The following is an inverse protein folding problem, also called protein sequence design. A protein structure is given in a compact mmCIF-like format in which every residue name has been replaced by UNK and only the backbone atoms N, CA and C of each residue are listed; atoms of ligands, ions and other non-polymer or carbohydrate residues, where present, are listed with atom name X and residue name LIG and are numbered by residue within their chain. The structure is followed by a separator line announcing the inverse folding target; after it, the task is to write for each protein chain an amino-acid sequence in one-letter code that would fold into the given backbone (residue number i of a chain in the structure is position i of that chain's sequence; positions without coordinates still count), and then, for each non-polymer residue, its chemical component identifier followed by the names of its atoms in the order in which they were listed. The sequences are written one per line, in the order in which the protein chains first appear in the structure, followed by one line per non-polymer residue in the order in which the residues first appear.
data_IF_833566797016
#
_entry.id   IF_833566797016
#
_cell.length_a   1.000
_cell.length_b   1.000
_cell.length_c   1.000
_cell.angle_alpha   90.00
_cell.angle_beta   90.00
_cell.angle_gamma   90.00
#
_symmetry.space_group_name_H-M   'P 1'
#
loop_
_entity.id
_entity.type
_entity.pdbx_description
1 polymer ?
#
# COMPACT_ATOMS: atom_id res chain seq x y z
N UNK A 1 6.07 23.57 -23.83
CA UNK A 1 5.67 23.63 -22.35
C UNK A 1 3.97 23.47 -22.17
N UNK A 2 4.04 22.24 -21.96
CA UNK A 2 2.62 21.36 -21.45
C UNK A 2 2.20 22.26 -20.29
N UNK A 3 0.51 22.26 -20.19
CA UNK A 3 -0.01 22.37 -18.97
C UNK A 3 -0.93 20.98 -18.70
N UNK A 4 -0.34 20.14 -17.25
CA UNK A 4 -1.44 19.56 -16.14
C UNK A 4 -2.04 20.12 -15.58
N UNK A 5 -3.07 19.13 -15.38
CA UNK A 5 -4.09 19.19 -14.61
C UNK A 5 -3.98 17.79 -13.70
N UNK A 6 -3.80 17.93 -12.36
CA UNK A 6 -3.86 16.54 -11.68
C UNK A 6 -5.38 16.77 -10.67
N UNK A 7 -6.42 15.86 -10.93
CA UNK A 7 -7.32 15.87 -10.54
C UNK A 7 -7.29 15.03 -9.31
N UNK A 8 -7.93 14.77 -8.09
CA UNK A 8 -7.62 14.12 -6.32
C UNK A 8 -9.28 14.04 -6.36
N UNK A 9 -9.64 12.95 -5.88
CA UNK A 9 -11.05 13.02 -5.21
C UNK A 9 -10.67 14.21 -3.67
N UNK A 10 -11.52 14.75 -3.31
CA UNK A 10 -11.71 15.42 -2.02
C UNK A 10 -13.02 15.39 -1.71
N UNK A 11 -12.66 15.18 -0.39
CA UNK A 11 -14.25 15.45 0.36
C UNK A 11 -14.09 16.68 1.15
N UNK A 12 -15.01 17.49 0.17
CA UNK A 12 -14.91 19.04 0.83
C UNK A 12 -14.96 19.31 1.76
N UNK A 13 -14.55 21.08 1.53
CA UNK A 13 -13.93 21.99 2.36
C UNK A 13 -13.08 21.98 3.69
N UNK A 14 -13.30 20.87 4.23
CA UNK A 14 -12.03 20.44 5.82
C UNK A 14 -11.22 19.75 5.11
N UNK A 15 -9.66 20.42 5.54
CA UNK A 15 -8.15 19.81 4.68
C UNK A 15 -8.33 18.68 4.88
N UNK A 16 -8.61 17.55 3.82
CA UNK A 16 -8.13 16.13 3.59
C UNK A 16 -7.24 15.67 4.45
N UNK A 17 -7.13 16.25 5.36
CA UNK A 17 -6.39 16.00 6.83
C UNK A 17 -6.88 15.91 7.62
N UNK A 18 -7.45 16.51 8.00
CA UNK A 18 -8.29 16.72 9.16
C UNK A 18 -10.09 15.13 9.56
N UNK A 19 -10.23 14.86 8.00
CA UNK A 19 -10.78 13.93 7.85
C UNK A 19 -10.59 12.43 7.49
N UNK A 20 -9.24 12.41 7.16
CA UNK A 20 -8.39 11.04 6.70
C UNK A 20 -7.16 10.89 7.96
N UNK A 21 -7.55 11.72 9.18
CA UNK A 21 -6.20 11.39 10.18
C UNK A 21 -6.56 9.89 11.10
N UNK A 22 -7.58 9.29 10.09
CA UNK A 22 -7.88 7.79 10.47
C UNK A 22 -7.32 6.67 9.53
N UNK A 23 -7.42 7.28 8.05
CA UNK A 23 -6.65 6.70 7.07
C UNK A 23 -5.78 7.17 6.65
N UNK A 24 -4.53 6.14 6.84
CA UNK A 24 -3.24 6.74 5.71
C UNK A 24 -3.12 6.76 4.35
N UNK A 25 -4.14 5.90 3.92
CA UNK A 25 -3.93 5.34 2.35
C UNK A 25 -3.99 6.53 1.71
N UNK A 26 -5.43 7.43 1.95
CA UNK A 26 -5.53 8.62 1.61
C UNK A 26 -4.46 9.39 1.15
N UNK A 27 -3.46 9.73 2.25
CA UNK A 27 -2.33 10.63 2.82
C UNK A 27 -1.41 10.18 1.39
N UNK A 28 -1.00 8.70 0.96
CA UNK A 28 -0.38 7.88 0.31
C UNK A 28 -0.51 8.82 -1.43
N UNK A 29 -1.54 9.03 -1.62
CA UNK A 29 -2.39 9.41 -2.74
C UNK A 29 -1.93 11.08 -3.07
N UNK A 30 -1.80 11.50 -2.05
CA UNK A 30 -1.95 13.14 -1.79
C UNK A 30 -0.23 13.59 -2.06
N UNK A 31 0.50 12.53 -1.36
CA UNK A 31 1.91 12.96 -0.70
C UNK A 31 2.61 12.28 -2.48
N UNK A 32 1.92 11.45 -2.97
CA UNK A 32 2.53 10.67 -4.69
C UNK A 32 2.03 12.58 -5.44
N UNK A 33 0.83 12.77 -5.31
CA UNK A 33 0.50 13.33 -6.50
C UNK A 33 0.95 14.76 -6.33
N UNK A 34 1.49 15.59 -5.24
CA UNK A 34 2.60 16.41 -5.02
C UNK A 34 3.89 16.10 -5.42
N UNK A 35 4.42 14.93 -5.44
CA UNK A 35 5.79 14.81 -5.61
C UNK A 35 5.54 15.49 -7.32
N UNK A 36 4.78 14.12 -7.77
CA UNK A 36 4.70 14.09 -9.16
C UNK A 36 4.40 15.94 -9.89
N UNK A 37 3.80 16.32 -9.09
CA UNK A 37 3.61 17.68 -9.55
C UNK A 37 4.61 18.90 -9.57
N UNK A 38 5.53 18.58 -8.45
CA UNK A 38 6.94 19.24 -8.42
C UNK A 38 7.75 18.85 -9.47
N UNK A 39 7.74 17.67 -9.50
CA UNK A 39 8.53 17.06 -10.93
C UNK A 39 8.06 17.26 -11.93
N UNK A 40 6.94 17.67 -12.31
CA UNK A 40 6.70 18.44 -13.87
C UNK A 40 7.22 19.70 -13.44
N UNK A 41 6.52 20.40 -12.65
CA UNK A 41 7.37 21.96 -12.22
C UNK A 41 8.59 22.10 -12.62
N UNK A 42 9.44 21.47 -11.67
CA UNK A 42 11.14 21.09 -12.50
C UNK A 42 10.96 20.94 -13.51
N UNK A 43 10.48 20.38 -14.56
CA UNK A 43 10.90 20.00 -16.16
C UNK A 43 9.94 21.50 -16.81
N UNK A 44 10.04 22.40 -16.32
CA UNK A 44 8.84 23.88 -16.81
C UNK A 44 7.63 23.72 -17.30
N UNK A 45 7.23 22.53 -16.60
CA UNK A 45 5.46 22.55 -17.31
C UNK A 45 4.44 23.37 -15.73
N UNK A 46 3.87 23.89 -16.38
CA UNK A 46 2.51 24.20 -15.53
C UNK A 46 1.57 23.31 -14.80
N UNK A 47 1.52 23.63 -13.64
CA UNK A 47 0.64 21.84 -12.81
C UNK A 47 0.31 22.94 -12.17
N UNK A 48 -1.93 22.62 -12.29
CA UNK A 48 -2.66 22.97 -11.08
C UNK A 48 -3.32 21.60 -10.91
N UNK A 49 -3.49 21.53 -9.22
CA UNK A 49 -4.00 20.45 -8.87
C UNK A 49 -5.78 21.33 -8.35
N UNK A 50 -6.22 20.65 -8.62
CA UNK A 50 -7.95 20.24 -8.80
C UNK A 50 -8.54 19.16 -7.42
N UNK A 51 -9.47 19.34 -6.83
CA UNK A 51 -9.76 18.52 -5.80
C UNK A 51 -11.25 18.66 -6.47
N UNK A 52 -11.55 17.10 -6.92
CA UNK A 52 -13.00 17.11 -7.58
C UNK A 52 -13.71 17.10 -6.55
N UNK A 53 -14.98 17.26 -6.29
CA UNK A 53 -16.23 17.10 -5.84
C UNK A 53 -16.24 15.86 -5.79
N UNK A 54 -16.57 14.60 -5.00
CA UNK A 54 -17.70 13.79 -5.27
C UNK A 54 -18.74 13.88 -4.68
N UNK A 55 -19.66 13.43 -5.27
CA UNK A 55 -21.31 13.44 -4.83
C UNK A 55 -21.84 11.94 -4.03
N UNK A 56 -22.05 11.95 -2.92
CA UNK A 56 -22.12 10.44 -2.28
C UNK A 56 -23.61 10.37 -2.22
N UNK A 57 -24.44 9.43 -3.05
CA UNK A 57 -25.81 8.89 -3.10
C UNK A 57 -26.24 8.86 -1.73
N UNK A 58 -25.54 8.30 -0.71
CA UNK A 58 -26.25 8.11 0.65
C UNK A 58 -24.67 8.17 1.86
N UNK A 59 -25.16 9.04 3.08
CA UNK A 59 -24.31 8.61 4.01
C UNK A 59 -23.67 7.93 4.50
N UNK A 60 -22.65 7.77 4.57
CA UNK A 60 -21.49 6.55 5.05
C UNK A 60 -20.92 5.80 4.12
N UNK A 61 -21.36 6.05 3.15
CA UNK A 61 -20.46 5.26 1.74
C UNK A 61 -19.35 5.25 1.35
N UNK A 62 -18.62 4.34 1.20
CA UNK A 62 -17.48 4.42 1.03
C UNK A 62 -17.40 4.73 -1.26
N UNK A 63 -18.19 4.82 -1.43
CA UNK A 63 -18.53 5.46 -2.92
C UNK A 63 -18.72 6.86 -3.32
N UNK A 64 -18.65 6.98 -4.65
CA UNK A 64 -19.30 8.56 -4.63
C UNK A 64 -19.51 8.55 -6.32
N UNK A 65 -20.53 9.09 -7.14
CA UNK A 65 -20.59 9.69 -8.43
C UNK A 65 -18.89 10.77 -9.28
N UNK A 66 -18.70 9.89 -9.91
CA UNK A 66 -17.25 10.90 -10.31
C UNK A 66 -18.24 11.91 -11.52
N UNK A 67 -17.66 12.86 -11.14
CA UNK A 67 -17.93 14.22 -12.83
C UNK A 67 -16.46 14.91 -13.09
N UNK A 68 -15.84 14.76 -13.84
CA UNK A 68 -14.63 16.10 -14.26
C UNK A 68 -15.17 16.33 -15.62
N UNK A 69 -15.89 17.42 -16.13
CA UNK A 69 -16.49 18.12 -17.49
C UNK A 69 -15.72 18.45 -18.21
N UNK A 70 -14.54 18.95 -17.72
CA UNK A 70 -12.98 19.17 -18.78
C UNK A 70 -12.76 17.98 -19.39
N UNK A 71 -12.60 17.11 -19.05
CA UNK A 71 -12.49 15.71 -19.59
C UNK A 71 -13.52 14.68 -20.22
N UNK A 72 -14.42 14.99 -20.31
CA UNK A 72 -16.06 14.79 -20.35
C UNK A 72 -16.12 13.01 -19.25
N UNK A 73 -15.72 12.91 -18.65
CA UNK A 73 -15.59 12.17 -17.59
C UNK A 73 -17.41 12.26 -16.82
N UNK A 74 -17.74 11.09 -17.00
CA UNK A 74 -19.43 11.00 -15.81
C UNK A 74 -19.69 9.59 -16.00
N UNK A 75 -19.04 9.24 -14.70
CA UNK A 75 -18.51 8.18 -13.97
C UNK A 75 -19.58 7.56 -13.32
N UNK A 76 -20.56 6.27 -12.98
CA UNK A 76 -20.89 6.41 -11.73
C UNK A 76 -20.02 6.14 -10.29
N UNK A 77 -20.79 5.06 -9.45
CA UNK A 77 -19.66 4.90 -8.40
C UNK A 77 -18.53 4.51 -8.66
N UNK A 78 -17.89 5.32 -7.76
CA UNK A 78 -16.08 4.93 -7.77
C UNK A 78 -16.02 5.09 -6.44
N UNK A 79 -14.47 4.45 -5.97
CA UNK A 79 -14.41 4.72 -4.31
C UNK A 79 -13.66 5.99 -4.06
N UNK A 80 -13.71 6.60 -3.10
CA UNK A 80 -13.87 8.16 -2.80
C UNK A 80 -12.47 8.32 -2.67
N UNK A 81 -11.20 7.03 -2.38
CA UNK A 81 -9.50 7.32 -2.22
C UNK A 81 -8.91 6.59 -3.11
N UNK A 82 -7.64 6.69 -2.80
CA UNK A 82 -6.69 5.88 -3.41
C UNK A 82 -6.70 5.72 -4.72
N UNK A 83 -6.94 7.24 -5.65
CA UNK A 83 -6.69 7.13 -6.76
C UNK A 83 -6.47 8.70 -7.42
N UNK A 84 -5.59 9.60 -8.55
CA UNK A 84 -5.79 10.85 -8.70
C UNK A 84 -5.66 10.63 -10.65
N UNK A 85 -5.98 11.39 -11.23
CA UNK A 85 -5.51 11.76 -12.80
C UNK A 85 -5.16 12.33 -13.10
N UNK A 86 -3.89 12.61 -13.68
CA UNK A 86 -2.81 13.67 -13.93
C UNK A 86 -3.38 13.82 -16.16
N UNK A 87 -4.16 14.51 -16.37
CA UNK A 87 -4.50 14.95 -17.33
C UNK A 87 -3.52 16.28 -18.32
N UNK A 88 -3.80 16.04 -19.36
CA UNK A 88 -2.84 17.32 -20.42
C UNK A 88 -3.77 18.46 -20.93
N UNK A 89 -3.82 19.43 -20.24
CA UNK A 89 -4.93 20.34 -20.27
C UNK A 89 -5.52 20.95 -21.69
N UNK A 90 -4.48 20.57 -22.98
CA UNK A 90 -4.13 20.92 -24.20
C UNK A 90 -5.37 19.34 -24.83
N UNK A 91 -4.65 18.44 -24.84
CA UNK A 91 -5.45 16.97 -25.48
C UNK A 91 -6.18 16.86 -24.99
N UNK A 92 -6.14 17.28 -23.57
CA UNK A 92 -7.85 16.11 -22.57
C UNK A 92 -7.19 14.82 -22.46
N UNK A 93 -5.73 13.65 -22.88
CA UNK A 93 -5.72 13.16 -22.93
C UNK A 93 -5.45 12.94 -21.15
N UNK A 94 -6.01 11.33 -20.70
CA UNK A 94 -5.45 11.39 -18.84
C UNK A 94 -4.51 9.98 -19.12
N UNK A 95 -3.83 9.68 -17.79
CA UNK A 95 -3.78 8.50 -17.26
C UNK A 95 -3.86 8.77 -15.96
N UNK A 96 -4.20 7.53 -15.10
CA UNK A 96 -4.83 7.28 -13.81
C UNK A 96 -3.93 7.00 -13.14
N UNK A 97 -3.61 7.48 -12.43
CA UNK A 97 -2.76 6.33 -10.48
C UNK A 97 -3.72 5.91 -9.64
N UNK A 98 -3.72 4.51 -9.87
CA UNK A 98 -4.46 3.92 -9.19
C UNK A 98 -4.00 2.77 -8.32
N UNK A 99 -3.99 3.46 -6.66
CA UNK A 99 -3.54 2.13 -5.79
C UNK A 99 -4.37 1.85 -4.92
N UNK A 100 -5.44 1.47 -5.23
CA UNK A 100 -6.85 1.28 -4.72
C UNK A 100 -6.44 -0.75 -5.01
N UNK A 101 -7.36 -1.14 -3.74
CA UNK A 101 -7.51 -2.84 -4.01
C UNK A 101 -8.06 -3.30 -5.01
N UNK A 102 -8.75 -2.83 -5.72
CA UNK A 102 -9.51 -3.13 -6.76
C UNK A 102 -9.29 -1.66 -7.48
N UNK A 103 -8.53 -1.88 -8.64
CA UNK A 103 -8.46 -0.89 -9.69
C UNK A 103 -9.76 -0.30 -10.24
N UNK A 104 -10.99 -0.01 -9.36
CA UNK A 104 -12.57 -0.15 -9.77
C UNK A 104 -12.53 1.85 -11.10
N UNK A 105 -11.75 2.65 -10.53
CA UNK A 105 -11.56 3.90 -11.59
C UNK A 105 -10.73 3.28 -12.52
N UNK A 106 -10.20 2.61 -12.82
CA UNK A 106 -9.21 2.23 -13.84
C UNK A 106 -10.11 1.08 -14.84
N UNK A 107 -10.91 0.37 -14.05
CA UNK A 107 -12.34 -0.49 -15.02
C UNK A 107 -13.74 0.55 -15.27
N UNK A 108 -13.74 1.45 -14.62
CA UNK A 108 -14.64 2.25 -15.36
C UNK A 108 -13.81 3.56 -16.67
N UNK A 109 -12.93 3.89 -16.79
CA UNK A 109 -11.98 4.36 -17.50
C UNK A 109 -11.65 4.18 -18.74
N UNK A 110 -10.97 2.83 -19.04
CA UNK A 110 -10.58 1.91 -19.78
C UNK A 110 -11.23 2.41 -21.44
N UNK A 111 -12.24 2.79 -21.46
CA UNK A 111 -13.06 2.33 -23.06
C UNK A 111 -12.73 4.63 -22.96
N UNK A 112 -12.99 5.10 -22.30
CA UNK A 112 -12.71 6.39 -22.48
C UNK A 112 -12.01 6.93 -23.56
N UNK A 113 -12.02 7.54 -24.30
CA UNK A 113 -11.33 7.98 -25.67
C UNK A 113 -10.07 8.60 -25.27
N UNK A 114 -10.09 9.67 -24.73
CA UNK A 114 -8.96 10.15 -23.94
C UNK A 114 -8.11 9.63 -22.66
N UNK A 115 -8.18 7.73 -22.30
CA UNK A 115 -7.54 7.48 -21.61
C UNK A 115 -6.53 6.72 -22.35
N UNK A 116 -5.49 6.97 -21.85
CA UNK A 116 -4.06 6.43 -22.25
C UNK A 116 -3.63 4.95 -21.46
N UNK A 117 -3.58 4.97 -20.01
CA UNK A 117 -3.06 4.39 -19.41
C UNK A 117 -3.24 4.28 -17.71
N UNK A 118 -3.52 3.56 -17.30
CA UNK A 118 -3.20 3.18 -15.77
C UNK A 118 -2.06 2.77 -14.91
N UNK A 119 -1.72 3.55 -14.20
CA UNK A 119 -0.24 2.95 -13.21
C UNK A 119 -0.96 2.50 -12.12
N UNK A 120 -0.67 1.25 -12.10
CA UNK A 120 -1.20 0.24 -10.71
C UNK A 120 -0.45 0.14 -9.63
N UNK A 121 -0.31 0.64 -8.56
CA UNK A 121 0.20 0.40 -7.38
C UNK A 121 0.68 -1.01 -6.79
N UNK A 122 -0.65 -1.83 -7.02
CA UNK A 122 -0.46 -3.38 -6.50
C UNK A 122 -1.29 -3.96 -7.97
N UNK A 123 -0.60 -4.33 -8.60
CA UNK A 123 -0.58 -5.51 -10.38
C UNK A 123 -0.82 -7.29 -9.41
N UNK A 124 -2.33 -7.65 -9.66
CA UNK A 124 -2.20 -9.13 -9.87
C UNK A 124 -2.86 -9.23 -11.17
N UNK A 125 -2.49 -9.66 -12.12
CA UNK A 125 -2.92 -10.46 -13.47
C UNK A 125 -3.83 -11.50 -13.22
N UNK A 126 -3.89 -12.36 -12.27
CA UNK A 126 -5.27 -12.76 -11.97
C UNK A 126 -6.26 -12.34 -11.21
N UNK A 127 -6.17 -11.91 -10.43
CA UNK A 127 -7.47 -10.54 -10.04
C UNK A 127 -8.15 -9.72 -11.13
N UNK A 128 -7.02 -9.67 -11.91
CA UNK A 128 -7.22 -8.65 -12.84
C UNK A 128 -8.15 -9.17 -13.83
N UNK A 129 -8.15 -10.20 -14.54
CA UNK A 129 -8.84 -10.95 -15.42
C UNK A 129 -10.18 -11.46 -15.04
N UNK A 130 -10.06 -11.79 -13.29
CA UNK A 130 -11.72 -12.13 -12.57
C UNK A 130 -13.01 -11.02 -12.39
N UNK A 131 -11.76 -9.49 -11.83
CA UNK A 131 -12.71 -8.72 -11.82
C UNK A 131 -12.89 -7.92 -12.96
N UNK A 132 -12.17 -8.29 -13.89
CA UNK A 132 -12.25 -7.32 -14.93
C UNK A 132 -13.29 -8.12 -16.15
N UNK A 133 -13.68 -9.09 -16.04
CA UNK A 133 -13.96 -10.19 -17.03
C UNK A 133 -13.69 -10.13 -18.44
N UNK A 134 -11.92 -9.49 -18.40
CA UNK A 134 -11.13 -9.50 -19.14
C UNK A 134 -11.42 -8.40 -20.25
N UNK A 135 -12.00 -7.62 -20.04
CA UNK A 135 -12.14 -6.51 -20.87
C UNK A 135 -11.39 -5.39 -20.58
N UNK A 136 -10.36 -5.60 -20.01
CA UNK A 136 -9.16 -3.98 -20.56
C UNK A 136 -8.02 -4.86 -20.97
N UNK A 137 -7.80 -3.67 -21.68
CA UNK A 137 -6.18 -3.97 -22.77
C UNK A 137 -5.46 -3.94 -21.67
N UNK A 138 -4.67 -4.92 -21.24
CA UNK A 138 -3.57 -4.95 -20.41
C UNK A 138 -2.37 -4.07 -20.68
N UNK A 139 -2.20 -3.65 -22.22
CA UNK A 139 -1.14 -2.93 -22.52
C UNK A 139 -1.02 -1.97 -21.90
N UNK A 140 -1.90 -1.20 -21.61
CA UNK A 140 -3.07 -0.01 -20.73
C UNK A 140 -2.58 -0.08 -19.41
N UNK A 141 -2.05 -1.60 -18.61
CA UNK A 141 -1.76 -1.51 -17.01
C UNK A 141 -0.55 -1.30 -16.79
N UNK A 142 0.05 -0.25 -16.03
CA UNK A 142 1.73 -0.24 -15.64
C UNK A 142 1.64 -0.61 -14.31
N UNK A 143 2.74 -1.81 -13.98
CA UNK A 143 2.39 -1.59 -12.70
C UNK A 143 3.34 -0.18 -11.96
N UNK A 144 2.84 -0.08 -11.03
CA UNK A 144 3.31 1.18 -10.27
C UNK A 144 3.85 0.99 -8.92
N UNK A 145 4.95 2.06 -8.00
CA UNK A 145 4.49 1.95 -6.68
C UNK A 145 3.98 2.11 -5.79
N UNK A 146 4.30 1.09 -5.03
CA UNK A 146 3.20 1.61 -3.62
C UNK A 146 4.13 2.28 -2.68
N UNK A 147 3.39 3.96 -1.76
CA UNK A 147 4.68 4.60 -0.30
C UNK A 147 4.26 4.50 0.78
N UNK A 148 4.56 4.70 1.21
CA UNK A 148 4.26 4.79 2.99
C UNK A 148 3.94 6.12 3.39
N UNK A 149 3.15 6.03 4.62
CA UNK A 149 2.61 7.42 4.95
C UNK A 149 3.59 8.84 5.27
N UNK A 150 4.32 8.80 4.96
CA UNK A 150 5.23 9.71 5.05
C UNK A 150 4.73 11.04 6.08
N UNK A 151 3.56 11.57 5.45
CA UNK A 151 3.48 12.97 6.54
C UNK A 151 3.49 12.50 7.89
N UNK A 152 3.47 11.17 8.48
CA UNK A 152 3.09 10.62 10.03
C UNK A 152 5.47 10.25 9.84
N UNK A 153 5.55 9.85 8.96
CA UNK A 153 7.30 9.01 8.98
C UNK A 153 8.26 10.29 9.03
N UNK A 154 7.71 11.36 9.79
CA UNK A 154 8.80 12.40 9.59
C UNK A 154 10.41 11.79 10.03
N UNK A 155 11.65 12.72 9.60
CA UNK A 155 12.53 12.74 9.97
C UNK A 155 12.75 12.17 11.97
N UNK A 156 12.47 13.10 12.56
CA UNK A 156 12.32 13.07 13.86
C UNK A 156 11.91 11.54 14.47
N UNK A 157 10.69 11.44 13.72
CA UNK A 157 9.89 9.81 13.87
C UNK A 157 11.06 8.53 13.79
N UNK A 158 11.64 8.78 12.42
CA UNK A 158 12.52 7.76 11.80
C UNK A 158 13.89 7.42 12.54
N UNK A 159 14.39 8.49 12.86
CA UNK A 159 15.47 8.47 14.01
C UNK A 159 15.14 8.32 15.28
N UNK A 160 14.18 8.50 16.49
CA UNK A 160 13.71 7.85 17.33
C UNK A 160 13.62 6.64 17.33
N UNK A 161 12.79 5.92 16.37
CA UNK A 161 12.59 4.52 16.22
C UNK A 161 13.47 3.95 15.77
N UNK A 162 14.82 4.31 14.83
CA UNK A 162 16.13 4.14 15.10
C UNK A 162 16.65 3.77 16.41
N UNK A 163 16.67 4.96 16.95
CA UNK A 163 17.26 4.70 18.46
C UNK A 163 16.50 3.85 19.67
N UNK A 164 15.47 3.87 19.62
CA UNK A 164 14.67 2.32 20.17
C UNK A 164 15.27 1.26 19.84
N UNK A 165 14.90 1.10 18.50
CA UNK A 165 16.52 -0.13 18.40
C UNK A 165 17.61 -0.22 18.42
N UNK A 166 17.94 0.73 18.32
CA UNK A 166 19.77 0.39 18.72
C UNK A 166 19.76 0.30 20.08
N UNK A 167 18.93 0.93 21.27
CA UNK A 167 19.38 1.19 22.76
C UNK A 167 18.69 0.06 23.13
N UNK A 168 17.96 -0.68 22.81
CA UNK A 168 17.27 -1.67 23.26
C UNK A 168 18.33 -3.08 23.66
N UNK A 169 18.97 -3.18 24.69
CA UNK A 169 19.56 -4.14 25.15
C UNK A 169 19.27 -5.75 24.79
N UNK A 170 17.94 -5.84 24.65
CA UNK A 170 17.62 -6.81 24.35
C UNK A 170 15.95 -6.66 23.96
N UNK A 171 16.16 -7.25 21.96
CA UNK A 171 15.03 -7.31 21.47
C UNK A 171 13.38 -8.31 22.00
N UNK A 172 12.60 -7.74 22.10
CA UNK A 172 11.70 -8.92 22.15
C UNK A 172 11.54 -10.19 20.63
N UNK A 173 11.79 -11.00 21.41
CA UNK A 173 12.05 -12.47 20.04
C UNK A 173 10.82 -12.88 19.91
N UNK A 174 9.63 -12.43 20.40
CA UNK A 174 8.15 -13.10 20.23
C UNK A 174 7.77 -12.49 18.61
N UNK A 175 7.05 -12.90 17.43
CA UNK A 175 6.84 -12.31 16.74
C UNK A 175 5.75 -11.27 17.15
N UNK A 176 6.15 -10.14 16.19
CA UNK A 176 4.94 -8.50 16.76
C UNK A 176 3.47 -8.38 15.33
N UNK A 177 2.79 -8.61 15.54
CA UNK A 177 1.95 -8.19 14.89
C UNK A 177 0.42 -7.56 15.65
N UNK A 178 0.20 -6.34 14.65
CA UNK A 178 -0.97 -5.41 15.14
C UNK A 178 -1.88 -5.37 14.20
N UNK A 179 -3.09 -6.08 14.12
CA UNK A 179 -3.96 -5.67 12.47
C UNK A 179 -5.27 -5.55 13.09
N UNK A 180 -6.33 -5.04 12.03
CA UNK A 180 -7.13 -5.12 11.83
C UNK A 180 -7.75 -6.25 12.09
N UNK A 181 -9.41 -6.56 12.93
CA UNK A 181 -9.66 -8.43 13.31
C UNK A 181 -10.74 -7.68 13.26
N UNK A 182 -11.31 -6.76 12.61
CA UNK A 182 -12.79 -6.02 12.65
C UNK A 182 -13.96 -7.26 11.33
N UNK A 183 -14.60 -7.59 11.73
CA UNK A 183 -15.70 -8.27 11.12
C UNK A 183 -16.21 -7.23 9.73
N UNK A 184 -16.25 -6.38 9.64
CA UNK A 184 -16.32 -5.59 8.76
C UNK A 184 -16.20 -5.35 7.32
N UNK A 185 -15.47 -6.14 6.90
CA UNK A 185 -15.42 -5.84 5.17
C UNK A 185 -15.58 -7.24 4.98
N UNK A 186 -16.96 -7.21 4.60
CA UNK A 186 -17.47 -8.50 3.92
C UNK A 186 -17.11 -8.23 2.56
N UNK A 187 -16.52 -8.20 1.86
CA UNK A 187 -16.15 -8.32 0.10
C UNK A 187 -17.10 -8.89 -0.41
N UNK A 188 -17.71 -8.57 -1.91
CA UNK A 188 -18.74 -8.92 -2.50
C UNK A 188 -18.57 -10.70 -2.86
N UNK A 189 -16.99 -10.71 -2.77
CA UNK A 189 -16.56 -12.48 -2.70
C UNK A 189 -17.19 -13.33 -2.23
N UNK A 190 -17.96 -13.17 -0.83
CA UNK A 190 -17.73 -13.85 0.15
C UNK A 190 -16.31 -14.72 0.73
N UNK A 191 -15.15 -14.55 0.53
CA UNK A 191 -14.02 -14.96 0.83
C UNK A 191 -12.88 -13.68 1.11
N UNK A 192 -13.32 -13.26 2.44
CA UNK A 192 -12.66 -12.45 3.19
C UNK A 192 -11.16 -13.26 3.74
N UNK A 193 -10.20 -12.42 3.44
CA UNK A 193 -9.00 -12.77 3.86
C UNK A 193 -8.70 -11.84 5.08
N UNK A 194 -9.42 -10.89 5.67
CA UNK A 194 -9.73 -11.11 6.64
C UNK A 194 -10.02 -11.62 7.96
N UNK A 195 -11.02 -12.41 7.87
CA UNK A 195 -11.13 -13.26 8.25
C UNK A 195 -9.99 -14.41 8.28
N UNK A 196 -9.45 -15.10 7.78
CA UNK A 196 -8.18 -15.93 7.24
C UNK A 196 -7.14 -15.26 7.96
N UNK A 197 -6.49 -14.09 8.29
CA UNK A 197 -6.11 -13.19 9.21
C UNK A 197 -6.54 -13.43 10.34
N UNK A 198 -7.56 -13.12 11.23
CA UNK A 198 -8.29 -13.11 12.30
C UNK A 198 -7.73 -15.26 12.72
N UNK A 199 -8.42 -15.77 11.76
CA UNK A 199 -7.88 -16.94 12.29
C UNK A 199 -6.57 -17.76 12.28
N UNK A 200 -5.69 -16.92 11.59
CA UNK A 200 -4.39 -17.49 11.89
C UNK A 200 -3.54 -16.60 13.30
N UNK A 201 -4.30 -15.34 13.82
CA UNK A 201 -3.55 -14.93 14.44
C UNK A 201 -4.35 -15.03 15.94
N UNK A 202 -5.14 -15.77 15.92
CA UNK A 202 -6.14 -16.66 17.00
C UNK A 202 -5.22 -18.10 17.19
N UNK A 203 -4.78 -18.70 16.32
CA UNK A 203 -3.94 -19.87 16.71
C UNK A 203 -2.56 -19.20 17.30
N UNK A 204 -2.02 -17.71 16.64
CA UNK A 204 -0.79 -17.57 16.96
C UNK A 204 -1.05 -17.69 18.28
N UNK A 205 -1.87 -16.77 18.91
CA UNK A 205 -2.55 -16.48 20.00
C UNK A 205 -2.59 -17.80 21.23
N UNK A 206 -3.27 -18.56 20.38
CA UNK A 206 -3.74 -20.01 21.46
C UNK A 206 -2.72 -21.08 21.51
N UNK A 207 -2.04 -21.45 20.06
CA UNK A 207 -1.42 -22.45 19.83
C UNK A 207 0.23 -22.20 20.62
N UNK A 208 0.76 -20.67 20.25
CA UNK A 208 2.04 -20.12 20.67
C UNK A 208 2.08 -18.88 20.99
N UNK A 209 1.59 -18.57 22.43
CA UNK A 209 0.90 -17.56 23.54
C UNK A 209 2.83 -16.90 23.63
N UNK A 210 3.63 -18.11 23.99
CA UNK A 210 5.10 -17.69 24.39
C UNK A 210 5.83 -17.10 23.11
N UNK A 211 5.58 -17.21 21.89
CA UNK A 211 6.40 -16.79 20.80
C UNK A 211 5.57 -15.68 20.26
N UNK A 212 4.41 -15.54 20.58
CA UNK A 212 3.44 -14.51 19.66
C UNK A 212 3.47 -13.36 20.50
N UNK A 213 3.34 -11.75 19.98
CA UNK A 213 2.49 -10.40 20.51
C UNK A 213 1.90 -9.48 19.73
N UNK A 214 0.90 -10.53 20.13
CA UNK A 214 -0.65 -9.76 19.29
C UNK A 214 -1.40 -9.20 19.51
N UNK A 215 -1.79 -8.08 18.49
CA UNK A 215 -2.73 -7.59 19.64
C UNK A 215 -3.47 -6.97 17.99
N UNK A 216 -5.44 -6.90 18.57
CA UNK A 216 -6.58 -7.03 18.14
C UNK A 216 -6.64 -5.52 17.90
N UNK A 217 -7.60 -4.95 16.91
CA UNK A 217 -8.43 -3.98 16.76
C UNK A 217 -8.76 -2.76 18.06
N UNK A 218 -9.39 -4.11 18.98
CA UNK A 218 -10.04 -3.42 20.46
C UNK A 218 -8.87 -2.73 21.05
N UNK A 219 -7.53 -3.32 21.23
CA UNK A 219 -6.28 -2.65 21.76
C UNK A 219 -5.67 -2.05 20.69
N UNK A 220 -6.13 -0.94 20.12
CA UNK A 220 -5.72 0.10 18.61
C UNK A 220 -4.85 0.76 20.14
N UNK A 221 -3.39 1.02 19.16
CA UNK A 221 -2.14 1.62 19.52
C UNK A 221 -2.32 2.92 18.87
N UNK A 222 -1.83 3.93 18.99
CA UNK A 222 -1.91 5.03 18.16
C UNK A 222 -0.58 4.76 17.13
N UNK A 223 -0.79 5.04 15.94
CA UNK A 223 0.24 4.46 14.91
C UNK A 223 1.61 4.71 15.57
N UNK A 224 2.15 6.25 15.99
CA UNK A 224 3.73 6.43 16.97
C UNK A 224 4.32 5.34 17.38
N UNK A 225 2.83 4.98 18.59
CA UNK A 225 3.16 3.92 19.67
C UNK A 225 3.51 2.54 19.13
N UNK A 226 2.49 2.40 17.84
CA UNK A 226 2.81 0.62 17.36
C UNK A 226 3.76 0.92 16.77
N UNK A 227 4.82 2.36 16.26
CA UNK A 227 6.10 2.13 15.39
C UNK A 227 6.80 2.07 16.55
N UNK A 228 7.01 2.68 17.80
CA UNK A 228 7.77 2.44 18.63
C UNK A 228 7.92 0.83 18.89
N UNK A 229 6.46 0.24 19.47
CA UNK A 229 6.58 -0.91 20.08
C UNK A 229 7.58 -2.26 19.08
N UNK A 230 7.02 -1.17 17.60
CA UNK A 230 7.29 -2.62 16.72
C UNK A 230 9.08 -2.55 16.48
N UNK A 231 9.35 -1.51 16.96
CA UNK A 231 10.78 -1.02 17.16
C UNK A 231 11.97 -2.06 17.72
N UNK A 232 11.20 -2.20 19.26
CA UNK A 232 11.91 -3.36 20.18
C UNK A 232 11.09 -4.85 19.71
N UNK A 233 10.47 -4.82 18.95
CA UNK A 233 10.50 -6.65 18.70
C UNK A 233 11.78 -6.85 17.49
N UNK A 234 12.19 -8.19 17.23
CA UNK A 234 13.44 -8.33 16.74
C UNK A 234 12.53 -8.68 15.18
N UNK A 235 11.62 -9.19 14.51
CA UNK A 235 10.93 -9.50 13.67
C UNK A 235 9.50 -8.91 14.02
N UNK A 236 8.67 -8.33 12.52
CA UNK A 236 7.52 -7.34 12.67
C UNK A 236 6.91 -8.62 11.53
N UNK A 237 5.37 -9.39 11.95
CA UNK A 237 4.70 -9.57 10.57
C UNK A 237 3.90 -8.77 9.71
N UNK A 238 4.15 -8.77 8.59
CA UNK A 238 2.96 -9.03 8.10
C UNK A 238 1.94 -10.23 7.40
N UNK A 239 0.99 -9.78 7.29
CA UNK A 239 0.04 -10.70 6.90
C UNK A 239 -0.66 -9.97 5.86
N UNK A 240 -1.07 -11.00 4.27
CA UNK A 240 -1.31 -10.13 3.37
C UNK A 240 -3.07 -9.95 3.81
N UNK A 241 -3.10 -8.66 3.50
CA UNK A 241 -5.10 -8.02 3.09
C UNK A 241 -5.31 -8.75 1.72
N UNK A 242 -6.00 -8.05 1.24
CA UNK A 242 -6.13 -7.96 -0.37
C UNK A 242 -4.90 -8.04 -1.01
N UNK A 243 -4.15 -6.93 -0.06
CA UNK A 243 -2.85 -6.42 -1.26
C UNK A 243 -2.26 -6.26 -0.27
N UNK A 244 -1.19 -5.45 -0.87
CA UNK A 244 0.06 -5.06 -0.01
C UNK A 244 -0.48 -3.70 1.22
N UNK A 245 -0.33 -4.19 2.61
CA UNK A 245 -0.51 -2.67 3.20
C UNK A 245 -0.23 -1.82 3.57
N UNK A 246 -0.34 -0.88 3.50
CA UNK A 246 0.51 0.22 4.11
C UNK A 246 1.44 0.11 4.93
N UNK A 247 0.90 -0.42 5.78
CA UNK A 247 1.74 -0.68 7.55
C UNK A 247 3.27 -1.73 6.99
N UNK A 248 3.23 -2.51 5.81
CA UNK A 248 4.27 -2.78 5.36
C UNK A 248 5.49 -1.73 5.47
N UNK A 249 4.99 -0.99 3.85
CA UNK A 249 5.83 0.10 3.74
C UNK A 249 6.35 0.95 4.62
N UNK A 250 5.64 1.10 5.39
CA UNK A 250 5.79 1.90 6.03
C UNK A 250 6.99 1.39 7.72
N UNK A 251 6.80 -0.17 8.13
CA UNK A 251 7.98 -0.59 8.74
C UNK A 251 9.33 -0.89 7.76
N UNK A 252 9.47 -0.80 6.49
CA UNK A 252 10.35 -0.64 5.96
C UNK A 252 10.58 0.37 5.91
N UNK A 253 10.23 1.78 5.69
CA UNK A 253 10.40 3.33 5.49
C UNK A 253 11.50 3.18 6.65
N UNK A 254 10.63 2.85 8.09
CA UNK A 254 11.54 2.72 9.46
C UNK A 254 12.54 1.96 9.52
N UNK A 255 13.32 1.10 8.64
CA UNK A 255 14.44 -0.19 8.43
C UNK A 255 13.88 -0.73 9.28
N UNK A 256 12.55 -0.98 9.49
CA UNK A 256 12.35 -2.36 10.38
C UNK A 256 11.98 -3.33 9.91
N UNK A 257 12.53 -4.82 10.41
CA UNK A 257 12.41 -6.69 9.39
C UNK A 257 11.25 -6.91 9.53
N UNK A 258 10.35 -6.79 8.50
CA UNK A 258 9.36 -7.40 8.07
C UNK A 258 9.10 -8.79 7.50
N UNK A 259 8.49 -10.02 8.18
CA UNK A 259 8.26 -11.10 8.24
C UNK A 259 7.11 -11.18 7.26
N UNK A 260 6.86 -11.52 5.94
CA UNK A 260 5.55 -11.86 4.90
C UNK A 260 5.35 -13.25 4.43
N UNK A 261 4.16 -13.15 4.68
CA UNK A 261 3.29 -14.64 3.79
C UNK A 261 3.95 -14.06 2.51
N UNK A 262 3.91 -14.79 1.77
CA UNK A 262 3.95 -14.51 0.42
C UNK A 262 3.25 -13.89 -0.13
N UNK A 263 3.20 -12.90 -1.08
CA UNK A 263 2.09 -12.29 -1.63
C UNK A 263 2.27 -12.40 -3.53
N UNK A 264 1.21 -12.92 -4.46
CA UNK A 264 1.17 -12.83 -6.21
C UNK A 264 1.22 -11.85 -6.38
N UNK A 265 1.07 -10.80 -5.72
CA UNK A 265 0.70 -9.14 -6.17
C UNK A 265 2.27 -8.72 -6.49
N UNK A 266 2.49 -8.09 -7.62
CA UNK A 266 3.65 -7.05 -8.10
C UNK A 266 3.71 -5.85 -8.29
N UNK A 267 4.57 -5.27 -7.87
CA UNK A 267 4.94 -3.88 -8.43
C UNK A 267 6.04 -3.54 -9.07
N UNK A 268 6.23 -2.23 -9.26
CA UNK A 268 6.75 -1.89 -10.25
C UNK A 268 8.63 -2.06 -10.28
N UNK A 269 8.92 -2.40 -9.00
CA UNK A 269 10.56 -2.74 -8.52
C UNK A 269 9.56 -3.79 -7.15
N UNK A 270 9.76 -5.34 -7.71
CA UNK A 270 9.48 -6.81 -7.03
C UNK A 270 10.20 -6.11 -5.81
N UNK A 271 9.77 -6.72 -4.96
CA UNK A 271 10.40 -7.25 -3.41
C UNK A 271 11.13 -8.75 -3.71
N UNK A 272 12.45 -8.80 -3.38
CA UNK A 272 12.97 -9.71 -3.14
C UNK A 272 12.77 -10.93 -2.02
N UNK A 273 12.14 -11.81 -2.04
CA UNK A 273 12.25 -12.99 -0.89
C UNK A 273 13.25 -13.07 -0.37
N UNK A 274 13.81 -12.91 1.22
CA UNK A 274 15.17 -13.57 2.52
C UNK A 274 16.11 -12.08 1.39
N UNK A 275 15.49 -11.11 1.19
CA UNK A 275 16.26 -9.95 0.79
C UNK A 275 15.91 -8.51 0.95
N UNK A 276 14.80 -8.50 0.93
CA UNK A 276 13.91 -7.17 1.31
C UNK A 276 13.03 -7.47 2.24
N UNK A 277 12.57 -8.64 2.57
CA UNK A 277 11.68 -9.09 3.71
C UNK A 277 11.90 -11.06 3.82
N UNK A 278 11.80 -10.93 4.96
CA UNK A 278 12.07 -12.77 5.76
C UNK A 278 10.58 -13.26 5.09
N UNK A 279 10.76 -14.17 4.14
CA UNK A 279 9.67 -14.64 3.60
C UNK A 279 9.21 -16.30 3.81
N UNK A 280 7.61 -16.12 4.13
CA UNK A 280 7.79 -17.14 4.55
C UNK A 280 6.27 -18.33 3.51
N UNK A 281 6.84 -19.21 3.49
CA UNK A 281 6.34 -20.22 2.36
C UNK A 281 7.09 -19.56 1.29
N UNK A 282 8.20 -19.25 0.96
CA UNK A 282 9.10 -18.77 -0.06
C UNK A 282 8.56 -20.09 -1.52
N UNK A 283 8.43 -19.44 -2.33
CA UNK A 283 8.28 -20.23 -3.91
C UNK A 283 6.93 -21.16 -3.67
N UNK A 284 5.75 -20.91 -3.17
CA UNK A 284 4.63 -21.23 -3.32
C UNK A 284 3.62 -19.70 -3.63
N UNK A 285 3.39 -20.16 -4.85
CA UNK A 285 2.61 -18.80 -5.16
C UNK A 285 1.10 -19.25 -4.78
N UNK A 286 0.60 -18.30 -3.70
CA UNK A 286 -0.82 -18.46 -3.07
C UNK A 286 -1.62 -18.28 -3.91
N UNK A 287 -2.14 -18.95 -4.81
CA UNK A 287 -3.44 -18.42 -5.34
C UNK A 287 -4.30 -17.52 -4.53
N UNK A 288 -4.35 -16.42 -4.53
CA UNK A 288 -5.51 -15.67 -3.68
C UNK A 288 -6.09 -15.96 -2.67
N UNK A 289 -5.29 -15.63 -0.96
CA UNK A 289 -5.90 -16.01 -0.25
C UNK A 289 -4.45 -16.97 0.56
N UNK A 290 -3.78 -16.53 1.51
CA UNK A 290 -3.42 -17.26 2.85
C UNK A 290 -4.23 -19.01 2.61
N UNK A 291 -3.02 -19.58 3.14
CA UNK A 291 -2.79 -21.01 2.76
C UNK A 291 -4.79 -21.23 3.55
N UNK A 292 -5.17 -22.31 2.92
CA UNK A 292 -6.75 -22.64 3.47
C UNK A 292 -6.83 -22.92 4.66
N UNK A 293 -5.74 -23.39 5.50
CA UNK A 293 -5.72 -23.87 6.95
C UNK A 293 -4.76 -22.62 7.60
N UNK A 294 -5.37 -22.20 8.40
CA UNK A 294 -4.83 -21.05 9.24
C UNK A 294 -3.82 -21.99 10.12
N UNK A 295 -3.65 -23.00 11.20
CA UNK A 295 -3.33 -23.67 11.01
C UNK A 295 -1.82 -23.94 10.90
N UNK A 296 -1.93 -24.54 9.68
CA UNK A 296 -0.62 -24.58 8.70
C UNK A 296 0.15 -23.28 8.46
N UNK A 297 -0.68 -22.25 7.97
CA UNK A 297 -0.17 -20.61 7.77
C UNK A 297 0.85 -20.29 9.61
N UNK A 298 0.36 -20.64 10.09
CA UNK A 298 0.76 -20.07 11.94
C UNK A 298 1.31 -20.88 11.96
N UNK A 299 1.47 -22.52 11.94
CA UNK A 299 3.11 -23.39 11.93
C UNK A 299 4.32 -22.89 11.37
N UNK A 300 3.78 -22.37 10.21
CA UNK A 300 4.68 -22.24 9.19
C UNK A 300 5.01 -20.93 9.27
N UNK A 301 4.54 -19.47 10.00
CA UNK A 301 5.09 -18.63 10.47
C UNK A 301 6.14 -18.66 11.73
N UNK A 302 6.15 -19.53 12.19
CA UNK A 302 6.22 -20.15 13.56
C UNK A 302 8.32 -20.20 13.63
N UNK A 303 8.15 -21.57 12.51
CA UNK A 303 9.36 -22.28 11.97
C UNK A 303 10.13 -21.46 11.28
N UNK A 304 9.68 -20.26 10.51
CA UNK A 304 10.04 -19.55 9.95
C UNK A 304 11.27 -18.62 10.96
N UNK A 305 10.80 -17.59 11.78
CA UNK A 305 10.48 -17.11 12.63
C UNK A 305 11.53 -17.62 13.86
N UNK A 306 11.27 -18.76 14.48
CA UNK A 306 12.44 -19.31 15.08
C UNK A 306 13.67 -19.85 14.99
N UNK A 307 13.70 -19.83 12.98
CA UNK A 307 15.50 -19.91 12.43
C UNK A 307 15.60 -18.54 12.06
N UNK A 308 15.20 -17.81 11.99
CA UNK A 308 15.93 -16.09 12.14
C UNK A 308 15.92 -15.59 13.14
N UNK A 309 15.74 -15.97 14.15
CA UNK A 309 15.47 -15.25 15.39
C UNK A 309 17.18 -16.06 16.75
N UNK A 310 17.59 -16.73 15.99
CA UNK A 310 19.11 -17.66 16.14
C UNK A 310 19.83 -16.56 16.34
N UNK A 311 20.59 -16.54 17.51
CA UNK A 311 21.94 -15.36 17.45
C UNK A 311 22.62 -15.60 16.49
N UNK A 312 22.71 -16.31 15.51
CA UNK A 312 23.65 -16.95 14.26
C UNK A 312 23.16 -15.86 13.22
N UNK A 313 21.56 -16.06 13.16
CA UNK A 313 21.22 -15.81 12.06
C UNK A 313 20.94 -13.78 12.04
N UNK A 314 21.26 -13.13 13.08
CA UNK A 314 21.06 -11.85 13.94
C UNK A 314 21.30 -10.34 12.76
N UNK A 315 22.55 -10.83 12.18
CA UNK A 315 22.81 -9.99 11.32
C UNK A 315 21.69 -10.20 9.70
N UNK A 316 21.72 -11.47 9.43
CA UNK A 316 20.49 -11.67 8.09
C UNK A 316 19.08 -10.79 8.82
N UNK A 317 18.83 -10.73 9.81
CA UNK A 317 17.43 -9.65 10.37
C UNK A 317 17.88 -8.39 9.71
N UNK A 318 19.02 -8.02 10.36
CA UNK A 318 19.68 -6.54 10.06
C UNK A 318 20.05 -6.24 8.58
N UNK A 319 19.87 -7.33 7.50
CA UNK A 319 20.19 -7.11 6.27
C UNK A 319 19.33 -7.23 5.64
N UNK A 320 17.99 -7.64 5.97
CA UNK A 320 16.80 -7.24 4.82
C UNK A 320 16.06 -6.25 6.10
N UNK A 321 16.47 -6.02 6.86
CA UNK A 321 15.48 -4.34 7.45
C UNK A 321 15.98 -3.31 6.74
N UNK A 322 17.35 -3.64 6.71
CA UNK A 322 18.52 -2.43 5.65
C UNK A 322 18.02 -2.44 4.00
N UNK A 323 18.08 -3.54 3.32
CA UNK A 323 17.36 -3.57 2.05
C UNK A 323 16.18 -3.09 2.07
N UNK A 324 15.23 -3.64 2.86
CA UNK A 324 13.54 -3.01 2.64
C UNK A 324 13.81 -1.52 2.24
N UNK A 325 14.06 -0.94 3.57
CA UNK A 325 14.35 0.34 4.12
C UNK A 325 15.13 1.22 2.58
N UNK A 326 16.36 0.55 2.12
CA UNK A 326 16.89 1.30 0.83
C UNK A 326 15.93 1.08 -0.81
N UNK A 327 15.05 -0.22 -0.27
CA UNK A 327 14.51 -0.41 -1.60
C UNK A 327 13.23 0.92 -1.34
N UNK A 328 12.66 1.34 -0.39
CA UNK A 328 11.66 2.62 0.19
C UNK A 328 12.43 3.67 -0.24
N UNK A 329 13.67 3.79 -0.32
CA UNK A 329 14.58 5.12 -0.19
C UNK A 329 14.33 5.99 -1.79
N UNK A 330 14.78 4.34 -2.45
CA UNK A 330 14.81 4.34 -3.51
C UNK A 330 14.17 4.34 -4.91
N UNK A 331 12.79 3.68 -4.08
CA UNK A 331 11.96 3.54 -5.54
C UNK A 331 10.22 3.85 -4.78
N UNK A 332 9.78 4.39 -3.52
CA UNK A 332 8.94 4.66 -3.11
C UNK A 332 8.93 6.01 -1.91
N UNK A 333 10.10 6.83 -1.74
CA UNK A 333 10.01 8.00 -1.16
C UNK A 333 9.44 9.01 -2.28
N UNK A 334 8.85 10.30 -1.04
CA UNK A 334 8.24 11.35 -2.40
C UNK A 334 9.10 12.05 -2.92
N UNK A 335 10.53 11.96 -2.52
CA UNK A 335 11.77 12.62 -3.39
C UNK A 335 11.70 12.01 -5.23
N UNK A 336 11.50 10.89 -5.18
CA UNK A 336 11.66 9.72 -6.01
C UNK A 336 10.60 9.33 -7.31
N UNK A 337 9.49 9.61 -6.38
CA UNK A 337 8.00 9.08 -7.09
C UNK A 337 7.72 9.88 -8.06
N UNK A 338 7.95 11.24 -7.82
CA UNK A 338 7.80 12.36 -9.45
C UNK A 338 8.89 11.85 -10.49
N UNK A 339 10.55 11.52 -10.29
CA UNK A 339 11.18 11.31 -10.70
C UNK A 339 10.90 9.41 -11.69
N UNK A 340 10.54 8.72 -11.13
CA UNK A 340 9.86 7.62 -11.36
C UNK A 340 9.14 8.17 -12.42
N UNK A 341 7.70 8.52 -12.57
CA UNK A 341 6.77 8.75 -12.66
C UNK A 341 6.69 9.60 -14.52
N UNK A 342 7.45 10.81 -14.87
CA UNK A 342 7.87 11.31 -15.37
C UNK A 342 8.25 10.47 -16.85
N UNK A 343 9.13 9.87 -16.93
CA UNK A 343 9.46 8.95 -17.84
C UNK A 343 8.16 7.79 -18.04
N UNK A 344 7.37 7.53 -17.13
CA UNK A 344 6.35 6.85 -17.25
C UNK A 344 4.78 7.35 -18.52
N UNK A 345 4.93 8.60 -18.07
CA UNK A 345 4.11 9.97 -18.64
C UNK A 345 4.48 10.17 -19.83
N UNK A 346 6.28 10.45 -20.73
CA UNK A 346 6.73 10.50 -21.74
C UNK A 346 6.14 9.23 -22.55
N UNK A 347 5.87 8.10 -22.26
CA UNK A 347 5.44 7.04 -23.09
C UNK A 347 4.20 7.24 -24.03
N UNK A 348 3.18 8.24 -22.89
CA UNK A 348 1.96 8.51 -23.46
C UNK A 348 1.46 8.88 -24.25
N UNK A 349 2.56 9.25 -24.72
CA UNK A 349 2.57 10.11 -26.71
C UNK A 349 1.13 11.18 -26.49
N UNK A 350 1.49 12.07 -25.26
CA UNK A 350 0.57 13.44 -24.55
C UNK A 350 0.31 14.21 -25.96
#
# INVERSE_FOLDING_TARGET
MAKYILYHPSDTDKSYIEHFSQNTNAYCTDVMMHSISEALRDQNHSVEIQYVQLSYPVEGVFSANLTIPELEIDVGEVPSTLWFIIANADTKKFVIVDLQDSPVITYRLNTHKNFVFSLVGQFSLERYKIESGGCIDRTKLVPYVYTAYYPLLTESLREEIQDIRLSTEKLDDRIFFYGNNRDTYIHSDGDSNTQKIREVISVLEEKYPNESCVGSWETKLPLEEFFKKAATHTINLGLPGHQWCSREHELWTLGLPVMLYEHTHRMAVDLIPNYHYIAVAAGRRLTIGMAKDPELAADEIVKVHREWIKPENRWRVNFVANNGKERMDNYASPKIIGKITLPLLALGHW
#
